data_IF_638234846059
#
_entry.id   IF_638234846059
#
_cell.length_a   1.000
_cell.length_b   1.000
_cell.length_c   1.000
_cell.angle_alpha   90.00
_cell.angle_beta   90.00
_cell.angle_gamma   90.00
#
_symmetry.space_group_name_H-M   'P 1'
#
loop_
_entity.id
_entity.type
_entity.pdbx_description
1 polymer ?
#
# COMPACT_ATOMS: atom_id res chain seq x y z
N UNK A 1 -5.72 -8.08 -30.60
CA UNK A 1 -6.62 -7.87 -30.15
C UNK A 1 -6.94 -6.48 -29.65
N UNK A 2 -6.98 -5.25 -29.28
CA UNK A 2 -6.60 -4.46 -29.28
C UNK A 2 -7.11 -4.11 -27.60
N UNK A 3 -5.58 -3.45 -27.31
CA UNK A 3 -5.64 -2.61 -25.96
C UNK A 3 -6.28 -1.54 -25.68
N UNK A 4 -7.55 -1.32 -24.84
CA UNK A 4 -8.46 -0.26 -24.58
C UNK A 4 -7.35 1.01 -24.14
N UNK A 5 -7.27 1.91 -24.75
CA UNK A 5 -6.15 3.22 -24.19
C UNK A 5 -7.43 4.39 -23.61
N UNK A 6 -7.95 3.50 -21.74
CA UNK A 6 -8.33 4.51 -21.15
C UNK A 6 -7.28 5.80 -20.83
N UNK A 7 -7.94 6.93 -20.76
CA UNK A 7 -7.06 8.20 -19.86
C UNK A 7 -6.65 7.65 -18.46
N UNK A 8 -5.46 8.04 -18.21
CA UNK A 8 -4.83 7.53 -17.02
C UNK A 8 -5.10 8.14 -16.02
N UNK A 9 -5.70 9.58 -15.94
CA UNK A 9 -6.66 9.76 -14.69
C UNK A 9 -7.61 8.80 -14.57
N UNK A 10 -8.63 8.23 -15.03
CA UNK A 10 -9.41 6.94 -14.83
C UNK A 10 -9.09 5.82 -14.39
N UNK A 11 -7.74 6.11 -14.65
CA UNK A 11 -7.22 4.69 -14.12
C UNK A 11 -6.45 4.64 -12.51
N UNK A 12 -6.00 6.04 -12.10
CA UNK A 12 -5.46 5.99 -10.73
C UNK A 12 -6.89 5.83 -9.80
N UNK A 13 -8.21 6.85 -10.10
CA UNK A 13 -9.06 6.30 -9.71
C UNK A 13 -9.61 5.18 -9.39
N UNK A 14 -9.65 4.45 -10.64
CA UNK A 14 -10.16 3.01 -10.48
C UNK A 14 -9.16 1.90 -9.88
N UNK A 15 -7.47 2.37 -9.53
CA UNK A 15 -7.23 1.40 -8.19
C UNK A 15 -6.94 1.84 -6.77
N UNK A 16 -7.83 2.61 -6.34
CA UNK A 16 -8.07 3.37 -5.09
C UNK A 16 -9.23 2.71 -4.75
N UNK A 17 -10.13 2.53 -5.20
CA UNK A 17 -11.43 1.91 -4.98
C UNK A 17 -11.46 0.49 -4.67
N UNK A 18 -10.46 0.14 -6.25
CA UNK A 18 -10.18 -1.87 -5.96
C UNK A 18 -9.85 -2.12 -4.56
N UNK A 19 -9.44 -1.38 -3.99
CA UNK A 19 -8.23 -1.89 -2.85
C UNK A 19 -9.20 -2.07 -1.51
N UNK A 20 -10.27 -0.67 -1.35
CA UNK A 20 -10.64 -0.35 0.07
C UNK A 20 -12.00 -1.23 -0.06
N UNK A 21 -12.56 -1.69 -0.76
CA UNK A 21 -13.71 -3.09 -0.82
C UNK A 21 -13.36 -4.50 -0.11
N UNK A 22 -12.38 -4.74 -0.24
CA UNK A 22 -11.71 -6.05 0.48
C UNK A 22 -11.56 -5.87 1.77
N UNK A 23 -11.14 -4.89 2.00
CA UNK A 23 -10.95 -4.40 3.50
C UNK A 23 -11.68 -4.21 4.35
N UNK A 24 -12.51 -3.85 4.32
CA UNK A 24 -13.97 -3.42 4.82
C UNK A 24 -14.82 -4.79 4.56
N UNK A 25 -15.04 -5.32 3.72
CA UNK A 25 -15.36 -6.86 4.22
C UNK A 25 -14.80 -7.79 4.81
N UNK A 26 -13.09 -7.45 4.86
CA UNK A 26 -12.72 -8.53 5.97
C UNK A 26 -12.95 -8.06 7.33
N UNK A 27 -12.58 -6.88 7.51
CA UNK A 27 -13.67 -6.12 8.64
C UNK A 27 -14.95 -5.95 9.34
N UNK A 28 -15.61 -6.16 8.35
CA UNK A 28 -17.32 -6.90 8.78
C UNK A 28 -17.33 -8.19 8.55
N UNK A 29 -16.74 -9.02 8.27
CA UNK A 29 -16.42 -11.03 8.04
C UNK A 29 -16.19 -11.18 9.69
N UNK A 30 -14.54 -10.50 9.83
CA UNK A 30 -14.01 -10.67 11.57
C UNK A 30 -15.14 -9.97 12.33
N UNK A 31 -16.21 -8.72 12.44
CA UNK A 31 -17.17 -8.30 13.37
C UNK A 31 -18.36 -9.63 13.23
N UNK A 32 -18.35 -10.16 12.14
CA UNK A 32 -19.84 -11.60 12.13
C UNK A 32 -19.32 -12.99 12.62
N UNK A 33 -17.88 -12.74 12.58
CA UNK A 33 -16.82 -14.00 13.10
C UNK A 33 -16.75 -13.39 14.85
N UNK A 34 -17.17 -12.58 15.31
CA UNK A 34 -16.56 -12.29 17.19
C UNK A 34 -18.56 -12.50 17.21
N UNK A 35 -19.48 -11.63 16.61
CA UNK A 35 -20.72 -11.60 17.04
C UNK A 35 -20.94 -13.37 16.92
N UNK A 36 -20.79 -14.53 16.27
CA UNK A 36 -21.04 -15.88 16.38
C UNK A 36 -20.44 -16.06 17.67
N UNK A 37 -19.12 -15.92 17.88
CA UNK A 37 -18.68 -16.32 19.57
C UNK A 37 -19.86 -15.68 20.30
N UNK A 38 -20.36 -14.86 20.28
CA UNK A 38 -20.90 -13.83 21.54
C UNK A 38 -21.96 -14.24 21.53
N UNK A 39 -22.66 -14.40 20.61
CA UNK A 39 -24.17 -14.51 20.47
C UNK A 39 -24.75 -15.50 19.32
N UNK A 40 -24.57 -17.30 20.15
CA UNK A 40 -24.25 -18.02 19.09
C UNK A 40 -25.62 -18.29 19.20
N UNK A 41 -26.62 -17.86 19.26
CA UNK A 41 -28.63 -18.00 19.29
C UNK A 41 -28.83 -17.18 18.11
N UNK A 42 -28.39 -15.94 18.49
CA UNK A 42 -29.07 -15.15 17.67
C UNK A 42 -28.14 -15.09 16.12
N UNK A 43 -26.24 -15.41 15.96
CA UNK A 43 -26.35 -15.33 14.99
C UNK A 43 -25.30 -16.51 14.52
N UNK A 44 -25.46 -17.80 14.14
CA UNK A 44 -25.08 -19.15 13.72
C UNK A 44 -24.32 -19.21 12.99
N UNK A 45 -24.38 -18.81 11.91
CA UNK A 45 -22.88 -18.51 10.87
C UNK A 45 -23.18 -16.98 10.59
N UNK A 46 -21.72 -17.27 9.86
CA UNK A 46 -20.82 -15.68 9.11
C UNK A 46 -22.31 -16.09 8.14
N UNK A 47 -22.84 -14.61 7.80
CA UNK A 47 -23.73 -14.51 6.16
C UNK A 47 -22.70 -14.20 5.26
N UNK A 48 -21.45 -13.58 5.20
CA UNK A 48 -20.66 -13.56 4.60
C UNK A 48 -19.79 -14.59 3.89
N UNK A 49 -19.69 -15.89 4.88
CA UNK A 49 -18.84 -17.06 4.09
C UNK A 49 -19.42 -17.07 2.54
N UNK A 50 -20.51 -17.05 2.20
CA UNK A 50 -21.12 -17.62 1.26
C UNK A 50 -20.38 -16.62 0.15
N UNK A 51 -20.16 -15.34 0.18
CA UNK A 51 -19.57 -14.32 -0.70
C UNK A 51 -18.17 -14.74 -1.39
N UNK A 52 -17.74 -15.21 0.05
CA UNK A 52 -16.17 -15.65 -0.03
C UNK A 52 -16.14 -17.27 -0.84
N UNK A 53 -17.16 -18.02 -0.73
CA UNK A 53 -16.92 -19.08 -1.13
C UNK A 53 -17.41 -19.52 -2.69
N UNK A 54 -18.25 -18.63 -3.03
CA UNK A 54 -18.60 -18.21 -4.63
C UNK A 54 -18.14 -17.74 -5.87
N UNK A 55 -16.63 -17.18 -5.38
CA UNK A 55 -15.83 -16.40 -6.28
C UNK A 55 -15.94 -15.16 -6.97
N UNK A 56 -17.28 -15.05 -6.24
CA UNK A 56 -18.22 -13.52 -6.46
C UNK A 56 -17.32 -12.08 -5.83
N UNK A 57 -16.46 -12.57 -5.39
CA UNK A 57 -15.32 -11.34 -5.02
C UNK A 57 -13.97 -11.47 -6.03
N UNK A 58 -13.56 -10.70 -6.62
CA UNK A 58 -12.17 -10.11 -7.52
C UNK A 58 -11.49 -10.77 -6.93
N UNK A 59 -10.48 -11.26 -7.39
CA UNK A 59 -9.33 -11.33 -6.42
C UNK A 59 -8.62 -10.29 -6.95
N UNK A 60 -8.15 -9.25 -5.48
CA UNK A 60 -6.79 -8.56 -5.84
C UNK A 60 -5.78 -8.94 -6.49
N UNK A 61 -5.76 -8.46 -7.97
CA UNK A 61 -4.25 -8.73 -8.41
C UNK A 61 -3.28 -8.32 -8.30
N UNK A 62 -2.07 -8.56 -8.05
CA UNK A 62 -0.41 -7.96 -7.10
C UNK A 62 -0.19 -6.62 -8.46
N UNK A 63 0.24 -6.14 -7.32
CA UNK A 63 0.42 -4.76 -8.09
C UNK A 63 1.93 -5.00 -9.23
N UNK A 64 1.49 -4.56 -10.81
CA UNK A 64 2.64 -5.21 -11.67
C UNK A 64 3.27 -3.98 -12.26
N UNK A 65 2.16 -2.78 -11.46
CA UNK A 65 3.05 -1.08 -12.06
C UNK A 65 4.57 -0.76 -11.29
N UNK A 66 6.01 -1.30 -11.89
CA UNK A 66 6.95 -0.88 -12.05
C UNK A 66 7.73 0.00 -12.95
N UNK A 67 8.75 0.75 -12.29
CA UNK A 67 9.70 1.72 -13.33
C UNK A 67 10.67 0.94 -14.12
N UNK A 68 10.60 0.90 -15.52
CA UNK A 68 11.51 -0.05 -16.19
C UNK A 68 12.40 1.11 -16.88
N UNK A 69 13.36 1.15 -17.02
CA UNK A 69 14.93 1.71 -18.21
C UNK A 69 14.05 2.63 -18.49
N UNK A 70 13.60 3.17 -19.40
CA UNK A 70 12.99 4.27 -20.24
C UNK A 70 12.19 5.58 -19.24
N UNK A 71 11.03 4.87 -18.41
CA UNK A 71 10.42 5.27 -17.50
C UNK A 71 11.18 6.18 -16.56
N UNK A 72 12.74 5.83 -15.96
CA UNK A 72 13.38 6.63 -15.17
C UNK A 72 13.30 8.26 -15.97
N UNK A 73 13.57 8.39 -17.00
CA UNK A 73 13.86 9.50 -17.49
C UNK A 73 12.81 10.60 -17.64
N UNK A 74 11.56 9.73 -17.60
CA UNK A 74 10.06 10.28 -17.72
C UNK A 74 10.13 10.71 -16.26
N UNK A 75 10.11 9.43 -15.17
CA UNK A 75 10.04 9.67 -13.59
C UNK A 75 10.95 11.14 -13.38
N UNK A 76 12.01 11.07 -13.55
CA UNK A 76 13.20 12.04 -12.87
C UNK A 76 12.93 13.26 -13.14
N UNK A 77 12.56 13.30 -14.82
CA UNK A 77 11.71 14.98 -15.44
C UNK A 77 10.56 15.31 -14.60
N UNK A 78 9.75 14.28 -14.18
CA UNK A 78 8.64 14.73 -13.53
C UNK A 78 8.43 14.92 -12.13
N UNK A 79 9.54 14.13 -11.17
CA UNK A 79 10.46 14.97 -9.85
C UNK A 79 10.61 16.01 -9.34
N UNK A 80 11.30 17.00 -10.72
CA UNK A 80 11.92 18.08 -10.95
C UNK A 80 10.79 19.17 -10.80
N UNK A 81 9.56 18.78 -10.90
CA UNK A 81 8.30 20.07 -11.11
C UNK A 81 8.00 20.00 -9.85
N UNK A 82 8.54 19.15 -8.87
CA UNK A 82 7.83 19.25 -7.03
C UNK A 82 9.07 20.30 -6.69
N UNK A 83 8.53 20.87 -5.17
CA UNK A 83 9.57 21.69 -4.63
C UNK A 83 10.72 20.62 -3.86
N UNK A 84 11.51 21.22 -3.33
CA UNK A 84 12.91 20.72 -3.12
C UNK A 84 13.18 19.64 -2.07
N UNK A 85 12.08 19.30 -1.51
CA UNK A 85 11.80 18.68 -0.36
C UNK A 85 10.80 17.43 -0.47
N UNK A 86 10.06 17.32 -1.73
CA UNK A 86 9.35 16.32 -2.22
C UNK A 86 10.57 15.68 -3.27
N UNK A 87 11.43 16.10 -3.91
CA UNK A 87 12.19 15.77 -5.21
C UNK A 87 13.63 15.09 -4.10
N UNK A 88 13.74 15.64 -2.75
CA UNK A 88 14.79 14.78 -2.53
C UNK A 88 14.37 13.68 -1.29
N UNK A 89 12.87 13.65 -0.66
CA UNK A 89 12.11 12.52 -0.32
C UNK A 89 12.18 11.56 -1.47
N UNK A 90 12.17 11.62 -3.32
CA UNK A 90 11.71 10.62 -3.81
C UNK A 90 13.07 10.25 -4.36
N UNK A 91 14.06 10.98 -4.30
CA UNK A 91 15.15 10.47 -4.20
C UNK A 91 15.97 9.77 -3.65
N UNK A 92 15.75 9.92 -2.33
CA UNK A 92 16.23 9.10 -0.93
C UNK A 92 15.49 7.78 -1.28
N UNK A 93 14.12 8.08 -1.65
CA UNK A 93 13.37 6.41 -1.44
C UNK A 93 14.18 6.03 -2.19
N UNK A 94 14.01 6.62 -4.41
CA UNK A 94 14.66 5.37 -4.72
C UNK A 94 16.46 5.16 -4.85
N UNK A 95 16.79 6.07 -4.15
CA UNK A 95 18.55 5.45 -3.88
C UNK A 95 18.34 4.35 -2.61
N UNK A 96 18.05 4.49 -1.81
CA UNK A 96 17.94 3.58 -0.79
C UNK A 96 17.20 2.58 -0.36
N UNK A 97 15.98 2.87 -1.29
CA UNK A 97 14.64 1.76 -1.41
C UNK A 97 14.00 1.69 -0.43
N UNK A 98 14.21 2.80 0.21
CA UNK A 98 13.43 2.96 1.94
C UNK A 98 11.62 3.38 1.27
N UNK A 99 10.58 3.16 2.34
CA UNK A 99 9.34 3.03 2.31
C UNK A 99 8.92 5.09 2.11
N UNK A 100 7.93 5.74 1.49
CA UNK A 100 8.10 6.80 1.84
C UNK A 100 7.58 7.11 3.03
N UNK A 101 6.71 6.45 3.34
CA UNK A 101 6.44 6.92 5.23
C UNK A 101 7.54 7.27 6.10
N UNK A 102 9.02 5.89 6.01
CA UNK A 102 9.71 6.16 6.43
C UNK A 102 10.83 7.03 6.19
N UNK A 103 10.67 7.11 4.88
CA UNK A 103 11.94 8.60 4.68
C UNK A 103 11.16 10.04 4.70
N UNK A 104 9.92 9.79 4.88
CA UNK A 104 8.56 11.38 5.03
C UNK A 104 8.64 11.34 6.64
N UNK A 105 9.22 10.58 7.54
CA UNK A 105 9.92 10.41 9.14
C UNK A 105 11.10 10.92 8.89
N UNK A 106 11.71 10.54 8.53
CA UNK A 106 13.26 10.65 8.96
C UNK A 106 14.18 12.21 9.33
N UNK A 107 15.05 12.16 10.09
CA UNK A 107 15.49 13.14 10.89
C UNK A 107 17.15 13.35 11.30
N UNK A 108 17.56 14.27 10.55
CA UNK A 108 18.98 14.44 10.65
C UNK A 108 19.45 13.64 12.22
N UNK A 109 18.84 13.26 13.70
CA UNK A 109 19.72 12.36 14.54
C UNK A 109 19.22 10.72 14.51
N UNK A 110 18.72 10.63 13.29
CA UNK A 110 19.35 9.15 12.01
C UNK A 110 20.13 8.89 11.48
N UNK A 111 20.32 10.20 11.17
CA UNK A 111 21.73 10.11 9.80
C UNK A 111 22.94 10.34 10.17
N UNK A 112 23.84 9.33 10.06
CA UNK A 112 25.40 9.27 10.60
C UNK A 112 26.44 9.32 9.24
N UNK A 113 26.77 10.36 9.12
CA UNK A 113 27.22 10.77 7.48
C UNK A 113 28.84 10.02 7.66
N UNK A 114 29.26 10.10 8.76
CA UNK A 114 30.42 9.38 8.96
C UNK A 114 30.75 8.06 9.10
N UNK A 115 29.48 7.28 9.32
CA UNK A 115 29.91 5.84 8.95
C UNK A 115 28.33 5.45 7.75
N UNK A 116 28.10 6.21 7.45
CA UNK A 116 27.53 6.63 6.19
C UNK A 116 25.95 5.28 6.25
N UNK A 117 25.36 5.62 7.73
CA UNK A 117 24.42 4.55 7.92
C UNK A 117 23.15 5.89 8.12
N UNK A 118 22.22 5.39 7.82
CA UNK A 118 20.75 5.95 8.34
C UNK A 118 19.85 4.99 9.31
N UNK A 119 19.68 5.27 10.27
CA UNK A 119 19.55 4.64 11.35
C UNK A 119 17.71 4.37 10.86
N UNK A 120 16.79 3.35 10.56
CA UNK A 120 15.27 3.66 10.82
C UNK A 120 14.60 2.85 11.66
N UNK A 121 14.17 3.88 12.77
CA UNK A 121 13.09 3.57 13.81
C UNK A 121 12.36 2.99 13.52
N UNK A 122 12.04 1.25 14.07
CA UNK A 122 10.91 0.58 14.13
C UNK A 122 9.85 1.29 14.01
N UNK A 123 8.80 1.38 12.93
CA UNK A 123 7.40 1.90 13.17
C UNK A 123 6.35 1.18 13.28
N UNK A 124 6.61 -0.10 12.88
CA UNK A 124 6.07 -1.66 13.58
C UNK A 124 6.26 -2.00 14.71
N UNK A 125 5.26 -1.62 15.65
CA UNK A 125 5.62 -2.58 16.46
C UNK A 125 5.69 -3.74 16.81
N UNK A 126 5.79 -4.52 15.64
CA UNK A 126 5.30 -6.33 15.29
C UNK A 126 6.79 -6.80 15.17
N UNK A 127 8.13 -6.09 14.66
CA UNK A 127 9.40 -6.79 14.66
C UNK A 127 10.06 -6.75 15.87
N UNK A 128 9.72 -6.02 17.32
CA UNK A 128 10.21 -6.39 18.44
C UNK A 128 10.11 -7.27 19.31
N UNK A 129 9.48 -8.06 18.61
CA UNK A 129 8.97 -9.68 19.89
C UNK A 129 10.41 -10.57 19.92
N UNK A 130 11.68 -10.32 20.29
CA UNK A 130 12.29 -11.55 20.55
C UNK A 130 12.55 -11.60 21.99
#
# INVERSE_FOLDING_TARGET
>A
MRASSLPHETQTRCYIVRNIFLISFVMLAAVFNYARVKYPVSVPSNPLAVLRFGKHMRRIEAREDRLEGDDFRAFYVGIQAFNEILLDCYLVCLYQGMRSEETAGLRWEHVDLEKRVIFIPDTNEADQKN
#
